data_IF_258038064482
#
_entry.id   IF_258038064482
#
_cell.length_a   1.000
_cell.length_b   1.000
_cell.length_c   1.000
_cell.angle_alpha   90.00
_cell.angle_beta   90.00
_cell.angle_gamma   90.00
#
_symmetry.space_group_name_H-M   'P 1'
#
loop_
_entity.id
_entity.type
_entity.pdbx_description
1 polymer ?
#
# COMPACT_ATOMS: atom_id res chain seq x y z
N UNK A 1 -21.38 33.67 48.14
CA UNK A 1 -20.46 32.88 47.81
C UNK A 1 -21.13 31.76 46.75
N UNK A 2 -20.85 32.48 45.77
CA UNK A 2 -21.12 31.45 44.48
C UNK A 2 -19.96 31.32 43.76
N UNK A 3 -19.13 29.85 44.26
CA UNK A 3 -18.09 29.50 43.33
C UNK A 3 -18.67 29.26 41.72
N UNK A 4 -18.38 29.93 40.84
CA UNK A 4 -18.45 29.64 39.44
C UNK A 4 -17.56 28.68 38.91
N UNK A 5 -17.50 27.32 39.05
CA UNK A 5 -16.57 25.86 38.30
C UNK A 5 -16.60 26.74 36.69
N UNK A 6 -15.71 27.22 36.44
CA UNK A 6 -15.20 27.20 34.98
C UNK A 6 -15.33 25.55 34.35
N UNK A 7 -15.69 25.61 33.45
CA UNK A 7 -15.63 23.70 33.14
C UNK A 7 -14.10 23.94 32.87
N UNK A 8 -13.38 22.78 32.54
CA UNK A 8 -11.98 22.58 32.22
C UNK A 8 -12.16 22.97 30.79
N UNK A 9 -11.51 24.14 30.73
CA UNK A 9 -10.54 24.54 29.36
C UNK A 9 -9.99 23.19 28.40
N UNK A 10 -11.01 22.77 27.71
CA UNK A 10 -10.49 21.67 27.05
C UNK A 10 -9.19 22.13 26.09
N UNK A 11 -8.14 22.00 25.63
CA UNK A 11 -6.93 22.14 25.47
C UNK A 11 -7.56 22.52 23.80
N UNK A 12 -7.59 23.42 23.65
CA UNK A 12 -7.76 23.92 22.09
C UNK A 12 -6.70 24.75 21.87
N UNK A 13 -5.62 23.75 20.96
CA UNK A 13 -4.40 24.40 21.09
C UNK A 13 -5.00 25.05 19.25
N UNK A 14 -5.03 26.10 19.61
CA UNK A 14 -4.74 27.05 18.52
C UNK A 14 -3.62 27.39 17.73
N UNK A 15 -2.84 27.19 16.76
CA UNK A 15 -2.38 27.46 15.81
C UNK A 15 -1.93 28.93 15.16
N UNK A 16 -0.49 29.67 15.21
CA UNK A 16 -0.78 30.99 14.59
C UNK A 16 -1.49 30.52 13.18
N UNK A 17 -1.59 31.99 12.63
CA UNK A 17 -1.97 32.07 11.11
C UNK A 17 -0.39 31.50 10.18
N UNK A 18 0.35 31.65 10.87
CA UNK A 18 1.95 31.18 9.97
C UNK A 18 2.35 30.47 9.54
N UNK A 19 1.85 29.20 10.82
CA UNK A 19 2.16 27.57 10.74
C UNK A 19 1.16 27.29 10.31
N UNK A 20 0.02 28.17 9.98
CA UNK A 20 -1.10 26.97 9.18
C UNK A 20 -0.75 26.92 7.81
N UNK A 21 -0.16 28.47 7.62
CA UNK A 21 0.43 28.61 6.47
C UNK A 21 1.34 27.69 5.58
N UNK A 22 2.28 27.63 6.44
CA UNK A 22 3.31 26.66 5.91
C UNK A 22 2.75 25.19 5.38
N UNK A 23 2.32 24.85 7.01
CA UNK A 23 1.96 23.88 6.52
C UNK A 23 0.83 23.44 4.92
N UNK A 24 -0.04 24.31 5.34
CA UNK A 24 -0.65 24.38 3.95
C UNK A 24 0.36 24.87 2.93
N UNK A 25 1.33 25.42 2.16
CA UNK A 25 2.46 25.27 1.26
C UNK A 25 3.14 23.81 1.20
N UNK A 26 3.41 23.36 2.07
CA UNK A 26 4.21 21.73 2.27
C UNK A 26 2.55 20.71 2.07
N UNK A 27 1.97 21.11 2.04
CA UNK A 27 0.91 20.05 1.24
C UNK A 27 0.76 20.22 -0.10
N UNK A 28 0.43 21.95 -0.65
CA UNK A 28 0.55 22.24 -1.96
C UNK A 28 1.95 21.36 -2.55
N UNK A 29 2.77 21.59 -2.14
CA UNK A 29 4.09 20.96 -2.60
C UNK A 29 4.38 19.63 -2.76
N UNK A 30 4.24 18.59 -1.57
CA UNK A 30 3.49 17.53 -1.67
C UNK A 30 2.87 17.01 -2.69
N UNK A 31 1.67 17.63 -3.20
CA UNK A 31 0.49 17.13 -3.94
C UNK A 31 1.18 17.31 -5.15
N UNK A 32 1.69 18.23 -5.35
CA UNK A 32 2.40 18.64 -6.84
C UNK A 32 3.84 17.60 -7.38
N UNK A 33 4.33 17.50 -6.30
CA UNK A 33 5.47 16.63 -6.35
C UNK A 33 5.35 15.15 -6.59
N UNK A 34 4.07 14.45 -5.87
CA UNK A 34 3.40 13.34 -5.71
C UNK A 34 2.61 13.08 -7.63
N UNK A 35 2.03 14.35 -7.97
CA UNK A 35 0.96 14.29 -9.35
C UNK A 35 2.19 14.35 -10.22
N UNK A 36 2.97 15.14 -10.44
CA UNK A 36 4.13 15.08 -11.20
C UNK A 36 5.15 14.11 -11.17
N UNK A 37 5.44 13.95 -10.51
CA UNK A 37 6.38 12.24 -10.30
C UNK A 37 5.73 11.26 -10.91
N UNK A 38 4.27 11.18 -10.13
CA UNK A 38 3.89 10.12 -10.77
C UNK A 38 3.11 10.08 -12.20
N UNK A 39 3.48 10.81 -12.76
CA UNK A 39 3.28 11.09 -14.60
C UNK A 39 5.00 10.71 -15.14
N UNK A 40 5.42 11.64 -14.54
CA UNK A 40 6.82 11.30 -15.19
C UNK A 40 7.42 9.49 -14.70
N UNK A 41 7.29 9.25 -14.02
CA UNK A 41 7.53 7.73 -13.21
C UNK A 41 7.01 7.26 -13.89
N UNK A 42 5.73 6.81 -14.56
CA UNK A 42 4.89 6.09 -14.78
C UNK A 42 5.38 6.16 -16.73
N UNK A 43 5.82 7.48 -17.13
CA UNK A 43 6.03 7.47 -18.59
C UNK A 43 7.74 7.13 -18.94
N UNK A 44 8.39 6.83 -17.50
CA UNK A 44 9.93 6.56 -17.96
C UNK A 44 10.04 5.64 -17.14
N UNK A 45 9.78 5.19 -16.25
CA UNK A 45 10.20 4.24 -15.11
C UNK A 45 9.61 2.71 -15.13
N UNK A 46 7.78 2.84 -15.29
CA UNK A 46 6.88 1.82 -15.07
C UNK A 46 7.12 1.34 -16.90
N UNK A 47 7.71 0.15 -16.74
CA UNK A 47 7.28 -1.14 -17.99
C UNK A 47 6.50 -2.16 -18.28
N UNK A 48 5.44 -0.97 -18.76
CA UNK A 48 3.80 -1.95 -18.55
C UNK A 48 4.15 -3.29 -19.25
N UNK A 49 5.09 -3.33 -20.92
CA UNK A 49 5.41 -4.97 -21.54
C UNK A 49 5.76 -5.75 -20.08
N UNK A 50 6.70 -5.27 -19.62
CA UNK A 50 7.37 -6.33 -18.40
C UNK A 50 6.53 -6.78 -17.71
N UNK A 51 5.54 -6.01 -17.05
CA UNK A 51 4.50 -6.55 -16.28
C UNK A 51 3.44 -7.19 -16.81
N UNK A 52 3.33 -7.22 -18.35
CA UNK A 52 2.32 -8.05 -19.09
C UNK A 52 2.94 -8.87 -19.51
N UNK A 53 4.16 -9.62 -19.60
CA UNK A 53 4.77 -10.58 -19.60
C UNK A 53 4.74 -11.26 -18.51
N UNK A 54 4.88 -10.74 -17.40
CA UNK A 54 5.56 -11.37 -15.80
C UNK A 54 3.67 -11.78 -15.80
N UNK A 55 3.17 -11.07 -16.09
CA UNK A 55 1.52 -11.80 -15.50
C UNK A 55 1.25 -13.17 -16.29
N UNK A 56 1.54 -12.89 -17.59
CA UNK A 56 1.01 -13.41 -18.66
C UNK A 56 2.04 -15.51 -18.18
N UNK A 57 3.19 -15.01 -17.41
CA UNK A 57 3.73 -16.30 -17.07
C UNK A 57 3.14 -16.50 -15.91
N UNK A 58 2.51 -16.00 -15.07
CA UNK A 58 1.75 -16.43 -13.99
C UNK A 58 0.76 -17.10 -14.27
N UNK A 59 -0.07 -16.85 -15.64
CA UNK A 59 -1.04 -17.40 -15.97
C UNK A 59 -0.52 -19.22 -15.82
N UNK A 60 0.42 -19.48 -16.32
CA UNK A 60 0.33 -20.84 -16.02
C UNK A 60 0.09 -21.46 -15.05
N UNK A 61 0.35 -20.83 -13.49
CA UNK A 61 0.48 -21.36 -12.19
C UNK A 61 -1.13 -20.93 -11.94
N UNK A 62 -1.99 -19.99 -12.42
CA UNK A 62 -3.17 -19.61 -12.15
C UNK A 62 -4.35 -20.27 -12.74
N UNK A 63 -5.14 -21.22 -11.93
CA UNK A 63 -5.99 -22.27 -13.46
C UNK A 63 -6.91 -21.04 -13.43
N UNK A 64 -8.11 -21.52 -14.61
CA UNK A 64 -8.54 -20.65 -15.16
C UNK A 64 -9.64 -20.07 -14.00
N UNK A 65 -10.16 -20.95 -12.82
CA UNK A 65 -11.39 -20.37 -12.05
C UNK A 65 -10.23 -19.41 -10.85
N UNK A 66 -9.68 -19.05 -10.71
CA UNK A 66 -8.81 -18.63 -9.97
C UNK A 66 -8.50 -16.40 -10.78
N UNK A 67 -8.63 -16.68 -11.87
CA UNK A 67 -8.36 -15.57 -12.75
C UNK A 67 -9.95 -14.96 -12.60
N UNK A 68 -10.95 -15.16 -12.37
CA UNK A 68 -12.02 -14.92 -11.68
C UNK A 68 -12.25 -13.63 -10.68
N UNK A 69 -10.83 -14.50 -9.70
CA UNK A 69 -11.32 -13.48 -8.68
C UNK A 69 -9.67 -12.25 -8.65
N UNK A 70 -8.69 -12.36 -9.81
CA UNK A 70 -8.42 -11.05 -9.78
C UNK A 70 -9.18 -10.43 -11.30
N UNK A 71 -10.05 -10.51 -11.85
CA UNK A 71 -11.16 -10.04 -12.69
C UNK A 71 -12.25 -8.91 -11.93
N UNK A 72 -12.59 -9.87 -10.46
CA UNK A 72 -13.71 -9.08 -10.08
C UNK A 72 -12.60 -8.01 -8.90
N UNK A 73 -11.71 -7.88 -8.38
CA UNK A 73 -10.69 -7.21 -7.80
C UNK A 73 -10.33 -6.14 -9.05
N UNK A 74 -9.90 -6.38 -10.23
CA UNK A 74 -9.83 -5.49 -10.91
C UNK A 74 -10.54 -4.66 -11.43
N UNK A 75 -11.83 -5.02 -11.51
CA UNK A 75 -13.73 -4.81 -11.75
C UNK A 75 -13.82 -3.82 -10.85
N UNK A 76 -13.60 -4.50 -9.76
CA UNK A 76 -14.40 -3.25 -8.39
C UNK A 76 -13.20 -2.19 -8.26
N UNK A 77 -11.96 -2.47 -8.34
CA UNK A 77 -11.21 -1.29 -8.76
C UNK A 77 -11.37 -0.13 -9.83
N UNK A 78 -11.68 -0.14 -10.81
CA UNK A 78 -11.86 0.35 -12.02
C UNK A 78 -13.40 1.49 -11.40
N UNK A 79 -14.56 0.54 -10.85
CA UNK A 79 -15.47 1.43 -9.87
C UNK A 79 -15.31 2.34 -8.85
N UNK A 80 -14.24 1.68 -8.32
CA UNK A 80 -13.19 2.51 -6.92
C UNK A 80 -12.58 4.08 -8.23
N UNK A 81 -12.24 3.91 -9.09
CA UNK A 81 -11.39 4.97 -9.36
C UNK A 81 -12.88 5.86 -9.99
N UNK A 82 -13.68 5.20 -11.01
CA UNK A 82 -14.54 6.29 -11.17
C UNK A 82 -15.16 6.97 -9.86
N UNK A 83 -15.44 6.20 -9.38
CA UNK A 83 -16.15 6.96 -7.62
C UNK A 83 -15.26 8.19 -7.21
N UNK A 84 -14.30 7.92 -7.00
CA UNK A 84 -13.26 9.02 -6.47
C UNK A 84 -12.85 10.20 -7.27
N UNK A 85 -12.41 10.01 -9.07
CA UNK A 85 -12.73 10.75 -9.84
C UNK A 85 -13.67 11.74 -9.72
N UNK A 86 -15.04 11.20 -9.93
CA UNK A 86 -16.55 11.83 -9.79
C UNK A 86 -16.51 12.02 -8.77
N UNK A 87 -15.88 12.13 -7.49
CA UNK A 87 -15.81 12.99 -6.55
C UNK A 87 -15.07 14.35 -5.96
N UNK A 88 -13.98 13.96 -7.08
CA UNK A 88 -13.06 15.11 -6.89
C UNK A 88 -13.44 15.96 -7.89
N UNK A 89 -14.42 15.50 -8.94
CA UNK A 89 -15.20 16.58 -10.09
C UNK A 89 -16.35 17.33 -9.10
N UNK A 90 -17.09 16.68 -8.41
CA UNK A 90 -18.18 16.77 -7.60
C UNK A 90 -17.47 18.21 -6.70
N UNK A 91 -16.25 18.19 -6.24
CA UNK A 91 -15.80 19.26 -5.32
C UNK A 91 -15.14 19.86 -5.88
N UNK A 92 -14.13 19.67 -6.99
CA UNK A 92 -14.47 21.08 -8.13
C UNK A 92 -15.00 21.88 -8.33
N UNK A 93 -16.27 21.42 -8.96
CA UNK A 93 -17.21 21.71 -9.38
C UNK A 93 -17.84 22.75 -8.55
N UNK A 94 -18.46 22.39 -7.24
CA UNK A 94 -19.05 23.34 -6.29
C UNK A 94 -18.35 24.21 -5.72
N UNK A 95 -16.98 24.36 -5.80
CA UNK A 95 -16.16 25.38 -5.35
C UNK A 95 -16.21 25.86 -5.96
N UNK A 96 -16.15 26.06 -7.50
CA UNK A 96 -16.19 26.99 -8.44
C UNK A 96 -17.28 27.38 -8.69
N UNK A 97 -18.40 27.01 -8.32
CA UNK A 97 -19.93 27.49 -8.56
C UNK A 97 -20.17 28.62 -7.19
N UNK A 98 -19.73 27.99 -6.20
CA UNK A 98 -19.65 29.12 -5.22
C UNK A 98 -18.45 30.07 -5.47
N UNK A 99 -17.43 30.24 -5.48
CA UNK A 99 -16.57 31.21 -5.68
C UNK A 99 -16.91 32.15 -7.46
N UNK A 100 -17.60 31.85 -8.37
CA UNK A 100 -17.78 32.38 -9.45
C UNK A 100 -16.74 32.65 -10.10
N UNK A 101 -15.63 31.46 -10.14
CA UNK A 101 -14.98 31.59 -11.21
C UNK A 101 -14.93 32.03 -12.70
N UNK A 102 -13.74 31.99 -13.18
CA UNK A 102 -13.84 32.38 -14.74
C UNK A 102 -14.13 30.84 -15.62
N UNK A 103 -14.61 30.85 -16.81
CA UNK A 103 -14.85 29.29 -17.15
C UNK A 103 -13.49 28.59 -17.59
N UNK A 104 -12.52 29.59 -18.19
CA UNK A 104 -11.36 28.80 -18.65
C UNK A 104 -11.10 28.53 -17.53
N UNK A 105 -10.44 29.10 -16.57
CA UNK A 105 -9.79 28.88 -14.79
C UNK A 105 -10.54 27.55 -14.15
N UNK A 106 -11.87 27.94 -14.82
CA UNK A 106 -12.35 26.71 -13.90
C UNK A 106 -12.49 24.94 -14.63
N UNK A 107 -11.89 25.13 -16.18
CA UNK A 107 -11.78 24.44 -17.19
C UNK A 107 -10.17 23.40 -17.10
N UNK A 108 -9.50 24.81 -16.97
CA UNK A 108 -8.19 24.19 -16.36
C UNK A 108 -7.66 23.68 -15.25
N UNK A 109 -8.23 23.89 -13.90
CA UNK A 109 -8.16 23.75 -12.53
C UNK A 109 -8.73 22.23 -12.37
N UNK A 110 -10.21 21.71 -13.25
CA UNK A 110 -10.98 20.54 -13.52
C UNK A 110 -9.88 19.44 -14.42
N UNK A 111 -9.48 20.28 -15.45
CA UNK A 111 -8.32 18.98 -15.67
C UNK A 111 -7.81 18.54 -15.77
N UNK A 112 -6.85 19.33 -14.84
CA UNK A 112 -5.63 19.18 -14.12
C UNK A 112 -5.31 18.23 -13.26
N UNK A 113 -6.24 18.58 -12.02
CA UNK A 113 -6.86 17.58 -11.01
C UNK A 113 -7.46 16.18 -10.80
N UNK A 114 -8.28 16.41 -12.00
CA UNK A 114 -8.72 15.10 -12.82
C UNK A 114 -7.44 13.83 -13.04
N UNK A 115 -6.64 14.78 -13.94
CA UNK A 115 -5.36 14.37 -14.37
C UNK A 115 -4.75 13.50 -13.18
N UNK A 116 -4.17 14.60 -12.27
CA UNK A 116 -2.85 14.19 -11.30
C UNK A 116 -4.05 13.16 -9.82
N UNK A 117 -5.30 12.94 -10.27
CA UNK A 117 -5.88 11.46 -9.78
C UNK A 117 -6.19 10.54 -10.13
N UNK A 118 -6.29 10.32 -11.65
CA UNK A 118 -6.63 9.13 -12.55
C UNK A 118 -5.33 8.35 -12.50
N UNK A 119 -3.95 9.06 -12.83
CA UNK A 119 -2.76 8.50 -12.90
C UNK A 119 -2.09 7.88 -11.65
N UNK A 120 -2.69 8.11 -10.54
CA UNK A 120 -1.76 7.51 -9.39
C UNK A 120 -2.75 6.57 -8.63
N UNK A 121 -4.23 6.56 -8.78
CA UNK A 121 -5.05 5.66 -8.81
C UNK A 121 -5.05 4.34 -9.58
N UNK A 122 -4.95 4.75 -10.82
CA UNK A 122 -4.61 3.12 -11.77
C UNK A 122 -3.05 2.84 -11.48
N UNK A 123 -1.70 3.54 -11.22
CA UNK A 123 -0.66 2.80 -10.54
C UNK A 123 -0.98 2.41 -9.64
N UNK A 124 -1.95 2.67 -8.67
CA UNK A 124 -2.16 1.64 -6.94
C UNK A 124 -2.76 0.35 -7.80
N UNK A 125 -4.07 0.77 -8.48
CA UNK A 125 -4.60 -0.62 -8.53
C UNK A 125 -3.62 -1.44 -9.23
N UNK A 126 -3.21 -1.13 -10.95
CA UNK A 126 -2.12 -1.94 -10.92
C UNK A 126 -1.48 -2.60 -9.88
N UNK A 127 -0.56 -2.36 -8.91
CA UNK A 127 -0.14 -2.55 -7.92
C UNK A 127 -0.75 -4.02 -7.16
N UNK A 128 -1.87 -3.24 -7.00
CA UNK A 128 -2.99 -4.38 -5.99
C UNK A 128 -3.48 -4.99 -6.66
N UNK A 129 -3.15 -5.24 -8.23
CA UNK A 129 -3.91 -6.49 -8.48
C UNK A 129 -2.86 -7.43 -8.83
N UNK A 130 -1.81 -6.89 -9.24
CA UNK A 130 -0.60 -7.87 -9.43
C UNK A 130 0.10 -8.39 -8.43
N UNK A 131 -0.08 -7.76 -7.31
CA UNK A 131 0.35 -8.36 -5.86
C UNK A 131 -0.93 -9.19 -5.29
N UNK A 132 -2.24 -8.87 -5.27
CA UNK A 132 -3.13 -9.85 -5.19
C UNK A 132 -2.49 -10.74 -6.44
N UNK A 133 -2.64 -10.83 -7.39
CA UNK A 133 -1.99 -12.19 -8.31
C UNK A 133 -0.88 -13.20 -7.79
N UNK A 134 -0.31 -12.01 -7.54
CA UNK A 134 1.11 -13.05 -6.66
C UNK A 134 1.00 -13.97 -5.80
N UNK A 135 -0.63 -13.10 -4.72
CA UNK A 135 -0.36 -13.76 -3.58
C UNK A 135 -1.29 -15.06 -3.49
N UNK A 136 -2.22 -14.64 -5.00
CA UNK A 136 -2.70 -16.59 -5.14
C UNK A 136 -1.86 -17.56 -5.48
N UNK A 137 -1.28 -17.15 -6.31
CA UNK A 137 -0.01 -17.82 -7.12
C UNK A 137 1.15 -18.84 -6.17
N UNK A 138 0.78 -17.99 -4.73
CA UNK A 138 1.68 -18.82 -3.66
C UNK A 138 0.82 -19.75 -3.06
N UNK A 139 -0.69 -18.96 -2.67
CA UNK A 139 -1.73 -19.98 -2.44
C UNK A 139 -2.20 -21.35 -3.38
N UNK A 140 -2.23 -21.14 -4.43
CA UNK A 140 -2.61 -22.21 -4.87
C UNK A 140 -1.05 -23.61 -5.09
N UNK A 141 0.26 -22.94 -4.86
CA UNK A 141 1.17 -23.53 -4.54
C UNK A 141 0.90 -24.28 -3.60
N UNK A 142 0.45 -23.88 -2.47
CA UNK A 142 -0.08 -23.91 -0.66
C UNK A 142 -0.93 -24.99 -0.69
N UNK A 143 -2.09 -24.89 -1.55
CA UNK A 143 -3.19 -26.03 -1.71
C UNK A 143 -2.87 -27.55 -2.00
N UNK A 144 -1.64 -26.83 -3.56
CA UNK A 144 -1.24 -28.12 -4.21
C UNK A 144 -0.76 -29.04 -3.32
N UNK A 145 0.40 -28.81 -2.46
CA UNK A 145 0.99 -29.18 -1.19
C UNK A 145 0.33 -29.54 -0.30
N UNK A 146 -0.76 -29.46 -0.18
CA UNK A 146 -2.02 -29.84 1.27
C UNK A 146 -2.62 -31.12 0.22
N UNK A 147 -3.30 -30.67 -0.82
CA UNK A 147 -3.51 -31.75 -1.92
C UNK A 147 -2.71 -32.95 -1.79
N UNK A 148 -1.59 -33.08 -2.35
CA UNK A 148 -0.56 -34.26 -2.50
C UNK A 148 -0.17 -34.67 -1.51
N UNK A 149 -0.38 -34.15 -0.02
CA UNK A 149 0.34 -34.55 1.34
C UNK A 149 -0.92 -35.71 1.47
N UNK A 150 -2.24 -35.16 1.21
CA UNK A 150 -2.97 -36.61 1.68
C UNK A 150 -3.16 -37.32 0.46
N UNK A 151 -2.95 -37.14 -0.79
CA UNK A 151 -2.60 -38.25 -1.73
C UNK A 151 -1.47 -39.25 -1.58
N UNK A 152 -0.31 -38.60 -0.78
CA UNK A 152 1.29 -39.59 -0.84
C UNK A 152 0.83 -40.34 0.61
N UNK A 153 -0.08 -39.97 1.08
CA UNK A 153 -0.03 -40.91 2.89
C UNK A 153 -1.65 -41.63 2.21
N UNK A 154 -2.52 -42.00 1.05
CA UNK A 154 -3.40 -42.65 0.84
C UNK A 154 -2.71 -43.28 -0.22
N UNK A 155 -1.45 -43.14 -1.40
CA UNK A 155 -1.14 -44.16 -2.20
C UNK A 155 0.54 -44.40 -2.31
N UNK A 156 0.53 -45.66 -2.27
CA UNK A 156 2.54 -45.76 -2.33
C UNK A 156 3.44 -45.24 -3.12
N UNK A 157 3.13 -45.00 -4.72
CA UNK A 157 3.85 -44.37 -5.48
C UNK A 157 3.71 -43.42 -6.66
N UNK A 158 3.83 -42.25 -5.77
CA UNK A 158 4.33 -40.90 -6.40
C UNK A 158 5.65 -40.83 -6.67
N UNK A 159 6.24 -40.43 -7.18
CA UNK A 159 7.65 -39.83 -7.60
C UNK A 159 7.57 -38.26 -6.76
N UNK A 160 8.01 -38.70 -5.76
CA UNK A 160 8.13 -36.55 -4.74
C UNK A 160 9.22 -36.11 -5.46
N UNK A 161 10.98 -36.13 -6.07
CA UNK A 161 11.62 -35.83 -6.55
C UNK A 161 11.04 -34.79 -7.55
N UNK A 162 10.20 -35.40 -8.92
CA UNK A 162 9.16 -34.51 -9.78
C UNK A 162 8.32 -33.64 -8.91
N UNK A 163 7.86 -34.04 -8.04
CA UNK A 163 7.08 -33.17 -7.30
C UNK A 163 7.72 -32.00 -6.34
N UNK A 164 8.53 -32.12 -5.83
CA UNK A 164 9.22 -31.08 -4.76
C UNK A 164 10.35 -30.31 -5.88
N UNK A 165 10.61 -30.65 -7.19
CA UNK A 165 10.62 -29.96 -7.72
C UNK A 165 10.01 -29.07 -9.02
N UNK A 166 8.49 -29.69 -9.32
CA UNK A 166 8.03 -28.72 -9.18
C UNK A 166 6.95 -27.48 -8.90
N UNK A 167 6.89 -28.05 -7.31
CA UNK A 167 6.76 -26.72 -6.28
C UNK A 167 7.86 -25.92 -6.14
N UNK A 168 9.08 -26.18 -6.45
CA UNK A 168 10.29 -25.39 -6.36
C UNK A 168 10.19 -24.30 -7.83
N UNK A 169 10.03 -24.80 -8.63
CA UNK A 169 9.69 -24.21 -10.17
C UNK A 169 8.76 -23.33 -10.40
N UNK A 170 7.67 -23.77 -9.31
CA UNK A 170 6.51 -22.98 -9.51
C UNK A 170 6.64 -21.60 -8.43
N UNK A 171 7.07 -21.97 -7.37
CA UNK A 171 7.54 -20.65 -6.64
C UNK A 171 8.97 -20.01 -6.58
N UNK A 172 9.68 -20.30 -7.70
CA UNK A 172 10.73 -19.39 -8.18
C UNK A 172 10.09 -18.49 -8.97
N UNK A 173 9.19 -19.06 -9.80
CA UNK A 173 8.64 -18.39 -10.71
C UNK A 173 7.64 -16.95 -10.28
N UNK A 174 6.66 -17.40 -9.14
CA UNK A 174 5.97 -16.34 -8.07
C UNK A 174 6.77 -15.56 -7.80
N UNK A 175 8.00 -15.78 -7.05
CA UNK A 175 9.25 -15.03 -6.57
C UNK A 175 9.81 -13.95 -7.37
N UNK A 176 10.26 -14.07 -8.96
CA UNK A 176 10.35 -13.99 -9.72
C UNK A 176 9.61 -12.83 -10.15
N UNK A 177 7.74 -12.92 -10.04
CA UNK A 177 6.94 -11.94 -10.87
C UNK A 177 7.17 -11.13 -9.57
N UNK A 178 7.23 -11.01 -8.11
CA UNK A 178 7.47 -9.97 -7.29
C UNK A 178 8.68 -8.83 -7.29
N UNK A 179 9.33 -10.06 -7.94
CA UNK A 179 10.55 -9.18 -8.16
C UNK A 179 10.27 -7.66 -9.78
N UNK A 180 9.74 -8.60 -10.56
CA UNK A 180 9.13 -7.49 -11.49
C UNK A 180 8.36 -6.40 -10.92
N UNK A 181 7.39 -6.62 -9.94
CA UNK A 181 6.96 -5.88 -9.33
C UNK A 181 7.34 -4.92 -9.01
N UNK A 182 8.41 -5.30 -7.98
CA UNK A 182 9.68 -4.29 -7.45
C UNK A 182 10.01 -3.65 -8.44
N UNK A 183 10.63 -3.89 -9.17
CA UNK A 183 11.14 -3.37 -10.21
C UNK A 183 10.34 -2.25 -11.09
N UNK A 184 9.02 -2.21 -11.15
CA UNK A 184 8.13 -1.86 -12.05
C UNK A 184 7.32 -0.68 -11.19
N UNK A 185 7.65 -1.20 -9.74
CA UNK A 185 6.20 -0.22 -8.99
C UNK A 185 7.66 0.41 -7.77
N UNK A 186 8.64 0.10 -7.64
CA UNK A 186 9.38 0.56 -6.59
C UNK A 186 9.62 2.00 -5.91
N UNK A 187 9.36 3.00 -7.83
CA UNK A 187 9.67 4.30 -8.02
C UNK A 187 8.52 4.80 -7.06
N UNK A 188 7.47 4.29 -8.17
CA UNK A 188 5.86 5.11 -7.26
C UNK A 188 5.54 4.67 -5.79
N UNK A 189 5.54 2.99 -5.37
CA UNK A 189 5.49 2.98 -4.17
C UNK A 189 6.45 3.79 -2.88
N UNK A 190 7.88 4.22 -3.80
CA UNK A 190 8.78 5.23 -3.25
C UNK A 190 8.11 6.54 -2.75
N UNK A 191 7.85 6.95 -3.79
CA UNK A 191 6.84 8.46 -4.17
C UNK A 191 5.54 8.58 -3.64
N UNK A 192 4.92 7.79 -3.73
CA UNK A 192 3.59 7.17 -3.02
C UNK A 192 3.58 7.17 -1.79
N UNK A 193 4.40 6.34 -0.85
CA UNK A 193 4.76 6.39 0.46
C UNK A 193 5.05 7.32 1.39
N UNK A 194 5.62 8.27 0.55
CA UNK A 194 6.59 9.42 1.30
C UNK A 194 5.39 10.60 1.31
N UNK A 195 4.13 10.15 0.12
CA UNK A 195 3.69 11.07 -0.08
C UNK A 195 2.47 11.30 1.12
N UNK A 196 2.03 10.07 1.36
CA UNK A 196 0.88 9.72 2.26
C UNK A 196 1.42 9.59 3.34
N UNK A 197 2.82 9.39 4.10
CA UNK A 197 3.58 9.68 5.30
C UNK A 197 3.32 11.34 5.70
N UNK A 198 3.69 12.27 4.32
CA UNK A 198 3.80 13.75 4.57
C UNK A 198 2.02 14.20 4.94
N UNK A 199 1.22 13.49 3.95
CA UNK A 199 -0.40 14.12 4.01
C UNK A 199 -0.82 13.52 5.13
N UNK A 200 -0.59 12.10 5.72
CA UNK A 200 -1.27 12.40 7.21
C UNK A 200 -0.45 13.57 8.08
N UNK A 201 0.60 13.44 8.70
CA UNK A 201 0.91 14.30 9.33
C UNK A 201 0.66 15.71 9.16
N UNK A 202 0.44 15.99 8.30
CA UNK A 202 0.15 17.41 7.94
C UNK A 202 -1.54 17.54 8.30
N UNK A 203 -2.66 16.28 7.83
CA UNK A 203 -3.79 16.70 7.87
C UNK A 203 -4.60 16.32 9.76
N UNK A 204 -3.37 15.56 10.22
CA UNK A 204 -3.07 15.40 11.77
C UNK A 204 -2.83 16.49 12.17
N UNK A 205 -2.49 17.64 11.75
CA UNK A 205 -1.70 18.83 12.20
C UNK A 205 -3.26 19.84 12.34
N UNK A 206 -3.94 19.52 10.56
CA UNK A 206 -5.32 20.47 10.73
C UNK A 206 -6.50 20.29 11.72
N UNK A 207 -6.67 19.01 11.94
CA UNK A 207 -7.37 17.80 12.73
C UNK A 207 -7.41 18.43 14.40
N UNK A 208 -6.36 18.35 15.16
CA UNK A 208 -5.62 18.38 16.29
C UNK A 208 -4.95 20.26 16.60
N UNK A 209 -5.07 21.01 15.78
CA UNK A 209 -4.20 21.93 15.67
C UNK A 209 -4.98 23.20 15.35
N UNK A 210 -6.27 22.85 14.54
CA UNK A 210 -7.49 24.22 14.41
C UNK A 210 -8.44 23.76 14.78
N UNK A 211 -9.41 25.13 15.21
CA UNK A 211 -10.38 24.77 15.91
C UNK A 211 -11.53 24.33 14.76
N UNK A 212 -11.45 24.71 13.76
CA UNK A 212 -12.56 24.62 12.80
C UNK A 212 -12.14 23.66 11.46
N UNK A 213 -12.99 22.20 11.87
CA UNK A 213 -12.42 21.28 11.37
C UNK A 213 -13.55 21.49 10.17
N UNK A 214 -12.53 21.02 9.23
CA UNK A 214 -13.43 20.83 7.43
C UNK A 214 -13.76 19.70 7.48
N UNK A 215 -14.80 18.96 6.98
CA UNK A 215 -15.21 17.72 5.91
C UNK A 215 -14.01 17.24 5.17
N UNK A 216 -13.53 18.42 4.55
CA UNK A 216 -12.38 17.85 3.18
C UNK A 216 -11.04 17.06 4.23
N UNK A 217 -10.90 17.97 5.34
CA UNK A 217 -9.81 17.90 6.25
C UNK A 217 -9.87 15.94 6.26
N UNK A 218 -10.60 15.75 7.28
CA UNK A 218 -11.03 14.50 7.58
C UNK A 218 -11.16 13.37 6.19
N UNK A 219 -11.95 13.81 5.32
CA UNK A 219 -11.91 13.20 4.19
C UNK A 219 -10.77 12.71 3.90
N UNK A 220 -9.51 13.68 3.28
CA UNK A 220 -8.42 13.59 2.95
C UNK A 220 -7.30 12.94 3.70
N UNK A 221 -7.18 13.14 5.10
CA UNK A 221 -6.68 11.98 5.89
C UNK A 221 -7.41 10.76 5.92
N UNK A 222 -8.19 10.23 5.89
CA UNK A 222 -8.84 9.15 5.75
C UNK A 222 -8.68 8.40 4.38
N UNK A 223 -8.61 9.07 3.30
CA UNK A 223 -7.85 9.06 1.64
C UNK A 223 -6.44 8.12 2.36
N UNK A 224 -5.95 9.47 3.03
CA UNK A 224 -3.98 9.14 2.90
C UNK A 224 -3.77 7.33 3.71
N UNK A 225 -4.62 7.46 4.41
CA UNK A 225 -4.73 6.57 5.44
C UNK A 225 -5.03 5.06 5.13
N UNK A 226 -6.57 5.42 4.38
CA UNK A 226 -7.02 3.85 3.52
C UNK A 226 -6.15 3.70 2.43
N UNK A 227 -5.37 4.35 1.62
CA UNK A 227 -4.38 4.07 0.22
C UNK A 227 -3.14 3.57 1.44
N UNK A 228 -2.36 3.82 1.95
CA UNK A 228 -0.98 3.48 3.03
C UNK A 228 -1.44 2.37 3.41
N UNK A 229 -2.67 2.18 4.32
CA UNK A 229 -2.82 0.67 4.62
C UNK A 229 -3.11 -0.27 3.95
N UNK A 230 -4.06 -0.17 2.62
CA UNK A 230 -3.93 -1.06 1.30
C UNK A 230 -2.67 -1.35 0.67
N UNK A 231 -1.79 -0.55 0.44
CA UNK A 231 -0.42 -0.58 0.03
C UNK A 231 0.32 -1.45 0.83
N UNK A 232 0.46 -1.48 1.93
CA UNK A 232 0.84 -2.02 3.31
C UNK A 232 0.25 -3.44 3.65
N UNK A 233 -0.77 -3.53 3.36
CA UNK A 233 -1.50 -4.78 3.68
C UNK A 233 -1.33 -5.81 2.41
N UNK A 234 -1.92 -5.52 1.59
CA UNK A 234 -1.51 -6.04 -0.06
C UNK A 234 0.23 -6.69 -0.11
N UNK A 235 1.11 -5.30 0.29
CA UNK A 235 2.43 -6.15 0.24
C UNK A 235 3.07 -7.09 1.33
N UNK A 236 2.40 -7.02 2.72
CA UNK A 236 2.66 -8.46 3.53
C UNK A 236 1.45 -8.85 3.01
N UNK A 237 0.51 -9.38 2.62
CA UNK A 237 -0.14 -10.67 2.11
C UNK A 237 0.78 -11.73 1.46
N UNK A 238 1.70 -10.46 0.38
CA UNK A 238 1.93 -11.23 -1.09
C UNK A 238 3.19 -12.12 0.29
N UNK A 239 4.37 -11.40 1.08
CA UNK A 239 5.02 -11.95 1.82
C UNK A 239 4.43 -13.25 2.49
N UNK A 240 3.57 -12.95 3.54
CA UNK A 240 2.97 -13.83 4.48
C UNK A 240 2.46 -15.21 3.50
N UNK A 241 2.01 -15.32 2.42
CA UNK A 241 1.67 -16.15 1.36
C UNK A 241 2.94 -17.08 1.06
N UNK A 242 4.13 -16.33 1.07
CA UNK A 242 5.13 -17.26 0.25
C UNK A 242 5.65 -18.05 1.20
N UNK A 243 5.46 -16.72 2.85
CA UNK A 243 5.97 -17.90 3.98
C UNK A 243 5.26 -19.02 4.60
N UNK A 244 3.55 -19.27 4.33
CA UNK A 244 2.70 -20.41 4.41
C UNK A 244 3.27 -21.49 3.66
N UNK A 245 3.47 -21.01 2.51
CA UNK A 245 3.81 -22.15 1.35
C UNK A 245 5.36 -22.56 2.06
N UNK A 246 5.98 -21.87 2.73
CA UNK A 246 7.84 -23.17 3.04
C UNK A 246 7.14 -23.82 4.56
N UNK A 247 6.41 -22.87 5.34
CA UNK A 247 5.56 -23.45 6.58
C UNK A 247 5.19 -24.64 5.92
N UNK A 248 4.11 -24.80 5.09
CA UNK A 248 3.51 -26.20 5.07
C UNK A 248 4.57 -27.26 4.36
N UNK A 249 5.16 -26.61 3.10
CA UNK A 249 6.66 -27.91 2.48
C UNK A 249 7.26 -28.44 4.15
N UNK A 250 7.25 -27.41 5.13
CA UNK A 250 8.07 -27.88 6.47
C UNK A 250 7.05 -28.96 7.20
N UNK A 251 6.19 -28.51 7.48
CA UNK A 251 5.29 -29.84 8.26
C UNK A 251 5.36 -31.11 7.28
N UNK A 252 5.28 -30.87 5.68
CA UNK A 252 5.06 -32.20 5.11
C UNK A 252 6.71 -33.00 4.88
N UNK A 253 7.69 -32.09 5.57
CA UNK A 253 9.01 -32.89 6.05
C UNK A 253 8.83 -33.86 7.26
N UNK A 254 8.10 -32.85 8.17
CA UNK A 254 8.45 -33.73 9.61
C UNK A 254 7.71 -35.02 9.68
N UNK A 255 6.29 -35.16 8.53
CA UNK A 255 5.74 -36.32 8.42
C UNK A 255 6.58 -37.77 8.04
N UNK A 256 7.21 -38.29 9.27
CA UNK A 256 8.00 -39.56 9.34
C UNK A 256 8.03 -40.61 8.05
N UNK A 257 7.35 -40.80 6.73
CA UNK A 257 6.71 -41.89 5.98
C UNK A 257 7.52 -41.90 4.81
N UNK A 258 7.22 -41.34 4.36
CA UNK A 258 7.52 -40.75 2.48
C UNK A 258 8.94 -40.75 2.13
N UNK A 259 9.46 -39.92 2.63
CA UNK A 259 10.75 -39.06 2.68
C UNK A 259 12.38 -39.66 2.99
N UNK A 260 12.67 -40.79 3.91
CA UNK A 260 13.80 -40.80 3.97
C UNK A 260 14.81 -40.95 3.66
N UNK A 261 14.60 -41.31 1.68
CA UNK A 261 15.50 -40.97 0.53
C UNK A 261 15.83 -39.26 -0.04
N UNK A 262 14.66 -38.49 0.54
CA UNK A 262 15.11 -37.59 -0.20
C UNK A 262 15.18 -36.05 0.79
N UNK A 263 15.41 -36.44 2.65
CA UNK A 263 15.18 -35.43 3.13
C UNK A 263 16.17 -34.11 2.91
N UNK A 264 17.61 -34.83 2.36
CA UNK A 264 18.46 -33.62 2.14
C UNK A 264 17.83 -32.86 1.43
N UNK A 265 17.57 -33.00 0.25
CA UNK A 265 16.92 -32.37 -0.97
C UNK A 265 16.07 -31.30 -0.60
N UNK A 266 14.96 -31.76 0.15
CA UNK A 266 14.02 -31.21 1.09
C UNK A 266 14.35 -30.27 2.18
N UNK A 267 15.46 -30.37 2.12
CA UNK A 267 16.12 -29.37 3.52
C UNK A 267 16.37 -27.91 2.85
N UNK A 268 17.50 -28.67 1.81
CA UNK A 268 18.14 -28.14 1.07
C UNK A 268 17.37 -27.36 0.06
N UNK A 269 16.14 -27.06 -0.40
CA UNK A 269 14.92 -26.90 -0.81
C UNK A 269 14.32 -26.10 -0.18
N UNK A 270 13.60 -26.29 1.32
CA UNK A 270 12.85 -25.89 2.07
C UNK A 270 13.93 -24.44 2.48
N UNK A 271 15.51 -24.78 2.94
CA UNK A 271 16.40 -23.61 3.64
C UNK A 271 16.32 -22.60 2.22
N UNK A 272 16.17 -22.77 0.84
CA UNK A 272 16.49 -22.05 0.00
C UNK A 272 15.46 -21.10 -0.33
N UNK A 273 14.34 -21.66 -0.16
CA UNK A 273 13.17 -21.16 0.07
C UNK A 273 12.56 -20.19 0.84
N UNK A 274 13.17 -20.70 1.83
CA UNK A 274 13.25 -19.55 3.01
C UNK A 274 14.14 -18.39 3.10
N UNK A 275 14.82 -18.57 2.56
CA UNK A 275 16.61 -17.27 2.30
C UNK A 275 15.52 -16.25 1.06
N UNK A 276 14.48 -16.76 0.17
CA UNK A 276 14.18 -15.84 -0.74
C UNK A 276 13.03 -15.81 -0.85
N UNK A 277 12.42 -15.66 0.41
CA UNK A 277 11.07 -14.95 0.91
C UNK A 277 10.97 -13.55 -0.22
N UNK A 278 10.27 -13.29 -1.12
CA UNK A 278 9.94 -12.27 -1.31
C UNK A 278 9.23 -11.03 -0.53
N UNK A 279 9.48 -10.00 -0.74
CA UNK A 279 9.32 -8.97 0.19
C UNK A 279 9.34 -7.65 -0.85
N UNK A 280 7.87 -6.72 -1.20
CA UNK A 280 7.62 -5.66 -1.51
C UNK A 280 8.45 -4.69 -1.17
N UNK A 281 9.63 -3.83 -2.26
CA UNK A 281 10.08 -2.70 -1.83
C UNK A 281 10.42 -1.55 -2.57
N UNK A 282 10.14 -0.25 -1.87
CA UNK A 282 10.28 1.24 -2.37
C UNK A 282 11.87 1.55 -2.79
N UNK A 283 11.68 0.49 -4.39
CA UNK A 283 13.13 0.84 -4.99
C UNK A 283 14.05 0.07 -4.05
N UNK A 284 14.12 -0.34 -3.73
CA UNK A 284 15.67 -1.26 -2.43
C UNK A 284 15.72 0.11 -1.02
N UNK A 285 15.08 1.01 -1.47
CA UNK A 285 15.28 1.59 0.29
C UNK A 285 14.71 1.48 1.68
N UNK A 286 13.38 1.02 1.58
CA UNK A 286 12.83 0.19 2.48
C UNK A 286 11.75 -0.88 2.02
N UNK A 287 11.30 -1.55 2.87
CA UNK A 287 10.24 -2.51 2.43
C UNK A 287 9.10 -1.88 3.05
N UNK A 288 7.86 -1.86 1.94
CA UNK A 288 6.74 -1.28 1.78
C UNK A 288 6.07 -2.88 2.99
N UNK A 289 5.10 -2.46 4.32
CA UNK A 289 4.50 -3.13 4.88
C UNK A 289 4.01 -2.70 6.07
N UNK A 290 3.05 -3.22 7.10
CA UNK A 290 2.37 -2.65 7.60
C UNK A 290 3.07 -2.47 9.00
N UNK A 291 4.14 -2.74 9.07
CA UNK A 291 5.20 -2.13 9.86
C UNK A 291 5.56 -0.41 9.47
N UNK A 292 5.10 -0.15 8.56
CA UNK A 292 5.46 1.88 8.76
C UNK A 292 4.12 2.06 8.92
N UNK A 293 2.92 1.47 9.00
CA UNK A 293 1.70 2.43 9.99
C UNK A 293 2.30 2.76 11.30
N UNK A 294 2.57 1.81 12.11
CA UNK A 294 2.98 2.06 13.83
C UNK A 294 3.92 3.66 13.61
N UNK A 295 5.26 3.42 12.50
CA UNK A 295 6.04 4.54 12.56
C UNK A 295 5.42 5.49 11.63
N UNK A 296 4.24 5.64 10.94
CA UNK A 296 3.71 6.96 10.20
C UNK A 296 2.72 7.81 11.59
N UNK A 297 1.80 7.15 12.36
CA UNK A 297 1.62 7.08 13.81
C UNK A 297 2.24 8.04 15.07
N UNK A 298 3.49 6.90 14.95
CA UNK A 298 4.68 7.99 15.62
C UNK A 298 5.21 9.04 15.65
N UNK A 299 5.48 9.23 13.85
CA UNK A 299 5.94 10.01 13.57
C UNK A 299 4.68 11.63 13.85
N UNK A 300 3.34 11.28 12.97
CA UNK A 300 2.66 12.27 13.50
C UNK A 300 2.17 12.18 15.22
N UNK A 301 2.37 11.53 15.58
CA UNK A 301 2.56 12.26 17.35
C UNK A 301 3.16 12.76 17.63
N UNK A 302 4.81 12.27 17.61
CA UNK A 302 5.99 13.10 17.75
C UNK A 302 5.92 14.21 17.05
N UNK A 303 5.81 14.91 16.29
CA UNK A 303 5.41 16.37 15.21
C UNK A 303 4.96 16.84 16.17
N UNK A 304 3.45 16.29 16.86
CA UNK A 304 2.21 17.02 16.80
C UNK A 304 2.72 17.33 18.77
N UNK A 305 3.48 16.63 19.23
CA UNK A 305 4.05 16.99 20.71
C UNK A 305 4.66 17.89 20.84
N UNK A 306 5.71 17.72 19.77
CA UNK A 306 6.82 18.97 19.69
C UNK A 306 6.06 20.41 19.36
N UNK A 307 5.24 20.52 18.30
CA UNK A 307 4.38 21.88 17.98
C UNK A 307 3.82 22.41 19.09
N UNK A 308 3.19 21.48 20.17
CA UNK A 308 2.42 21.85 21.24
C UNK A 308 3.54 22.26 22.08
N UNK A 309 4.83 21.57 22.64
CA UNK A 309 5.76 22.30 23.19
C UNK A 309 6.10 23.31 23.02
N UNK A 310 6.69 23.74 21.65
CA UNK A 310 7.21 25.01 20.88
C UNK A 310 5.92 26.40 21.32
N UNK A 311 4.65 25.93 20.75
CA UNK A 311 3.78 26.98 21.31
C UNK A 311 3.73 26.78 23.02
N UNK A 312 3.66 26.28 23.94
CA UNK A 312 3.74 25.86 25.39
C UNK A 312 4.38 27.40 25.29
N UNK A 313 5.80 27.07 24.62
CA UNK A 313 7.28 27.88 25.36
C UNK A 313 6.55 29.32 25.11
N UNK A 314 6.37 29.94 23.52
CA UNK A 314 5.84 31.00 23.35
C UNK A 314 5.22 31.35 24.25
N UNK A 315 3.88 30.80 24.82
CA UNK A 315 3.01 31.47 25.45
C UNK A 315 3.68 31.61 26.89
N UNK A 316 4.70 31.22 27.27
CA UNK A 316 5.53 31.32 28.12
C UNK A 316 6.18 33.08 28.22
N UNK A 317 6.87 33.26 27.42
CA UNK A 317 7.15 34.72 26.82
C UNK A 317 6.62 36.12 27.43
N UNK A 318 7.17 36.44 28.01
CA UNK A 318 6.19 37.77 28.76
C UNK A 318 6.30 39.02 27.15
N UNK A 319 4.92 39.55 27.53
CA UNK A 319 5.13 40.38 26.27
C UNK A 319 6.06 41.39 25.81
N UNK A 320 6.99 41.70 25.63
CA UNK A 320 7.80 43.17 24.93
C UNK A 320 6.97 44.21 24.55
#
# INVERSE_FOLDING_TARGET
MQASLNPPQGLILVFNTETATLNWIIDFINYGIHAIGTHVILLTAMRPLDLLKSFNRMKLVLAANNYNGVRRISSLGIVYIILVVSGILFLVTDYHLRRRTSFNHHLFVTFISTLSAIYPMTALLLFVVHCYASSLAFELIQMEIERREVQLFNSQHEDVGLFVFAVKQRYFLACDTVDNINYSFGWILLLSTTFYFVAIINSSFYLFGMEVKTATDIAFLLFALVHLILMCSIADHVSNKAGDVIRQLLKFKCADKPFAGNQIEMEFLVTQMAQTIPQISANGYFNVGKKLLPQVVGAALTYFFILCEFKASEQRLPPN
#
